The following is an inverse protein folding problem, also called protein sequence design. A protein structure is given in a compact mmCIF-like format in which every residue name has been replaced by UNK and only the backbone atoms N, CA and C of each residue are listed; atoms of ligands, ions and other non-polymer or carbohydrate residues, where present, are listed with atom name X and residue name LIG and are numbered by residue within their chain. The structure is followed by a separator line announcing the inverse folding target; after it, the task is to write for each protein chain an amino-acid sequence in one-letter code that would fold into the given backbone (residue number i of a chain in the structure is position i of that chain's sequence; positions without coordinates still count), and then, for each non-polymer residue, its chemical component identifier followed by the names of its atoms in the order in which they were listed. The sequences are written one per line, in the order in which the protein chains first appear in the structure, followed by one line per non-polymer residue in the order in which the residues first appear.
data_IF_720223305385
#
_entry.id   IF_720223305385
#
_cell.length_a   1.000
_cell.length_b   1.000
_cell.length_c   1.000
_cell.angle_alpha   90.00
_cell.angle_beta   90.00
_cell.angle_gamma   90.00
#
_symmetry.space_group_name_H-M   'P 1'
#
loop_
_entity.id
_entity.type
_entity.pdbx_description
1 polymer ?
#
# COMPACT_ATOMS: atom_id res chain seq x y z
N UNK A 1 3.65 -16.86 9.59
CA UNK A 1 3.67 -15.46 8.80
C UNK A 1 3.53 -14.73 9.45
N UNK A 2 3.67 -13.75 9.84
CA UNK A 2 3.42 -12.49 10.63
C UNK A 2 2.20 -11.30 9.71
N UNK A 3 1.66 -10.99 10.82
CA UNK A 3 0.66 -9.60 10.24
C UNK A 3 1.26 -8.43 9.59
N UNK A 4 1.31 -7.97 8.67
CA UNK A 4 1.76 -6.25 8.07
C UNK A 4 0.98 -5.17 8.58
N UNK A 5 1.76 -4.84 9.61
CA UNK A 5 0.98 -3.50 10.70
C UNK A 5 2.64 -2.67 10.88
N UNK A 6 1.80 -1.55 11.67
CA UNK A 6 2.70 -0.42 11.93
C UNK A 6 3.84 -0.94 13.08
N UNK A 7 3.90 -2.32 13.65
CA UNK A 7 4.88 -2.89 14.20
C UNK A 7 6.09 -4.00 13.75
N UNK A 8 5.67 -4.32 12.41
CA UNK A 8 6.34 -5.10 11.55
C UNK A 8 7.57 -4.38 10.86
N UNK A 9 8.80 -5.19 10.92
CA UNK A 9 10.27 -4.82 10.78
C UNK A 9 10.43 -4.72 9.54
N UNK A 10 8.97 -4.88 8.87
CA UNK A 10 9.21 -4.27 7.25
C UNK A 10 7.97 -3.60 6.94
N UNK A 11 7.77 -2.84 7.53
CA UNK A 11 6.14 -2.12 7.34
C UNK A 11 6.93 -1.04 6.70
N UNK A 12 7.89 -0.37 7.05
CA UNK A 12 8.28 1.15 5.63
C UNK A 12 8.61 0.29 4.30
N UNK A 13 9.59 -0.80 4.41
CA UNK A 13 9.40 -1.40 3.34
C UNK A 13 8.38 -2.09 2.66
N UNK A 14 7.43 -2.62 2.90
CA UNK A 14 5.91 -2.32 2.41
C UNK A 14 5.34 -1.16 1.62
N UNK A 15 5.46 -0.38 2.65
CA UNK A 15 4.84 1.09 2.02
C UNK A 15 5.78 1.13 0.60
N UNK A 16 6.83 1.56 0.71
CA UNK A 16 7.63 1.87 -0.46
C UNK A 16 7.38 0.97 -1.82
N UNK A 17 7.22 -0.41 -1.26
CA UNK A 17 6.87 -1.24 -2.40
C UNK A 17 5.79 -1.09 -3.13
N UNK A 18 4.30 -0.87 -2.38
CA UNK A 18 3.04 -0.22 -2.54
C UNK A 18 3.01 1.40 -2.98
N UNK A 19 3.83 2.07 -2.73
CA UNK A 19 3.80 3.25 -3.60
C UNK A 19 4.36 3.58 -4.93
N UNK A 20 5.70 2.54 -4.66
CA UNK A 20 6.75 2.24 -6.08
C UNK A 20 5.84 1.46 -7.26
N UNK A 21 6.56 1.47 -8.38
CA UNK A 21 6.25 0.35 -9.25
C UNK A 21 5.95 -0.66 -9.22
N UNK A 22 5.45 -1.39 -8.39
CA UNK A 22 5.41 -2.75 -8.31
C UNK A 22 3.60 -2.52 -7.63
N UNK A 23 3.02 -1.28 -6.87
CA UNK A 23 1.59 -1.12 -6.82
C UNK A 23 0.90 0.53 -7.36
N UNK A 24 0.63 1.35 -6.31
CA UNK A 24 0.36 2.28 -7.19
C UNK A 24 1.21 3.68 -7.99
N UNK A 25 2.69 2.39 -7.96
CA UNK A 25 3.40 3.74 -8.87
C UNK A 25 2.84 5.60 -8.55
N UNK A 26 3.30 5.99 -8.12
CA UNK A 26 2.95 7.29 -7.82
C UNK A 26 4.47 8.17 -8.33
N UNK A 27 3.62 8.99 -8.98
CA UNK A 27 5.39 10.00 -9.79
C UNK A 27 4.63 11.08 -9.95
N UNK A 28 5.61 12.28 -9.57
CA UNK A 28 5.62 13.59 -9.48
C UNK A 28 6.41 13.99 -10.56
N UNK A 29 6.40 14.25 -11.64
CA UNK A 29 7.45 14.91 -13.15
C UNK A 29 7.69 16.39 -12.98
N UNK A 30 6.93 16.81 -11.83
CA UNK A 30 7.47 18.58 -11.53
C UNK A 30 7.10 18.73 -10.01
N UNK A 31 7.83 18.85 -9.05
CA UNK A 31 7.94 19.00 -7.70
C UNK A 31 6.84 20.02 -7.28
N UNK A 32 7.26 20.81 -8.08
CA UNK A 32 6.74 22.25 -7.78
C UNK A 32 4.71 22.57 -8.22
N UNK A 33 4.89 21.56 -9.07
CA UNK A 33 3.22 21.20 -9.46
C UNK A 33 2.75 19.43 -9.13
N UNK A 34 1.54 20.17 -7.90
CA UNK A 34 1.06 19.13 -7.58
C UNK A 34 -0.06 18.37 -8.48
N UNK A 35 -0.32 19.35 -9.75
CA UNK A 35 -0.79 18.27 -10.67
C UNK A 35 -0.47 17.47 -11.57
N UNK A 36 1.30 17.30 -11.26
CA UNK A 36 2.08 16.47 -12.19
C UNK A 36 2.00 15.12 -11.27
N UNK A 37 1.12 15.22 -10.38
CA UNK A 37 1.26 13.63 -9.54
C UNK A 37 0.20 12.51 -10.19
N UNK A 38 0.78 11.40 -11.04
CA UNK A 38 0.03 10.67 -11.52
C UNK A 38 0.11 9.05 -10.82
N UNK A 39 -1.05 8.27 -10.47
CA UNK A 39 -0.58 6.70 -9.95
C UNK A 39 -1.00 5.70 -11.13
N UNK A 40 -1.24 4.94 -10.92
CA UNK A 40 -2.09 3.59 -10.89
C UNK A 40 -3.20 2.92 -9.77
N UNK A 41 -3.93 3.29 -10.27
CA UNK A 41 -5.28 3.07 -9.88
C UNK A 41 -6.07 2.15 -10.39
N UNK A 42 -6.59 0.83 -10.01
CA UNK A 42 -7.55 -0.62 -10.01
C UNK A 42 -8.80 -0.02 -9.88
N UNK A 43 -9.37 1.32 -9.16
CA UNK A 43 -10.52 1.94 -9.20
C UNK A 43 -11.17 0.45 -8.25
N UNK A 44 -12.23 0.60 -7.33
CA UNK A 44 -12.80 0.00 -6.19
C UNK A 44 -12.38 -0.33 -4.92
N UNK A 45 -12.56 -1.78 -4.18
CA UNK A 45 -12.24 -2.18 -2.79
C UNK A 45 -10.90 -2.93 -3.29
N UNK A 46 -9.92 -2.97 -3.99
CA UNK A 46 -8.95 -4.27 -4.22
C UNK A 46 -8.06 -3.51 -3.78
N UNK A 47 -7.19 -4.78 -3.20
CA UNK A 47 -6.03 -4.61 -2.46
C UNK A 47 -5.00 -6.01 -3.23
N UNK A 48 -5.10 -5.75 -4.91
CA UNK A 48 -4.50 -6.47 -5.51
C UNK A 48 -2.87 -6.33 -5.61
N UNK A 49 -2.56 -5.12 -5.56
CA UNK A 49 -0.62 -5.11 -5.27
C UNK A 49 -0.59 -5.69 -3.71
N UNK A 50 -0.84 -5.06 -3.06
CA UNK A 50 -1.10 -5.46 -1.55
C UNK A 50 -0.71 -6.85 -1.77
N UNK A 51 -1.67 -7.60 -2.13
CA UNK A 51 -1.74 -9.26 -2.37
C UNK A 51 -0.37 -9.60 -2.59
N UNK A 52 -0.07 -9.04 -3.84
CA UNK A 52 1.06 -9.62 -4.46
C UNK A 52 2.00 -9.51 -3.41
N UNK A 53 2.36 -8.34 -2.86
CA UNK A 53 3.49 -7.58 -2.61
C UNK A 53 3.55 -8.18 -1.00
N UNK A 54 2.46 -8.68 -0.07
CA UNK A 54 2.60 -9.26 1.21
C UNK A 54 2.18 -11.08 1.26
N UNK A 55 2.40 -11.56 -0.39
CA UNK A 55 2.89 -12.72 -0.06
C UNK A 55 3.96 -13.08 -0.90
N UNK A 56 4.84 -12.07 -1.74
CA UNK A 56 6.38 -12.14 -1.15
C UNK A 56 7.02 -11.81 -0.21
N UNK A 57 6.54 -10.82 0.78
CA UNK A 57 7.17 -11.09 1.98
C UNK A 57 6.95 -11.61 3.26
N UNK A 58 6.23 -12.99 3.10
CA UNK A 58 6.11 -14.04 3.31
C UNK A 58 5.04 -13.72 5.03
N UNK A 59 4.04 -13.17 4.61
CA UNK A 59 2.77 -12.06 5.81
C UNK A 59 1.79 -12.65 5.53
N UNK A 60 1.05 -12.59 6.70
CA UNK A 60 -0.29 -13.16 7.05
C UNK A 60 -1.19 -12.29 5.92
N UNK A 61 -1.60 -12.47 4.87
CA UNK A 61 -2.64 -11.73 3.79
C UNK A 61 -3.67 -11.35 4.81
N UNK A 62 -4.57 -12.40 5.30
CA UNK A 62 -5.82 -11.87 6.08
C UNK A 62 -5.54 -11.23 7.22
N UNK A 63 -4.84 -11.55 8.03
CA UNK A 63 -4.83 -10.45 9.00
C UNK A 63 -4.09 -9.00 9.09
N UNK A 64 -3.26 -9.11 8.22
CA UNK A 64 -2.87 -8.11 7.29
C UNK A 64 -4.27 -6.60 6.50
N UNK A 65 -4.89 -7.80 6.31
CA UNK A 65 -5.89 -6.58 5.58
C UNK A 65 -7.37 -6.56 6.82
N UNK A 66 -7.52 -7.17 7.56
CA UNK A 66 -8.37 -7.24 8.74
C UNK A 66 -7.39 -5.81 9.32
N UNK A 67 -6.19 -5.71 9.51
CA UNK A 67 -5.57 -4.59 10.45
C UNK A 67 -6.15 -2.84 9.23
N UNK A 68 -5.90 -3.17 8.20
CA UNK A 68 -5.41 -2.00 7.01
C UNK A 68 -7.04 -1.58 7.05
N UNK A 69 -8.37 -2.52 7.02
CA UNK A 69 -9.15 -2.30 6.57
C UNK A 69 -10.02 -1.80 7.99
N UNK A 70 -10.02 -1.79 9.03
CA UNK A 70 -9.59 -1.19 10.44
C UNK A 70 -9.15 0.16 10.53
N UNK A 71 -8.14 0.91 9.82
CA UNK A 71 -7.83 1.94 9.77
C UNK A 71 -7.93 2.78 8.37
N UNK A 72 -9.17 2.35 7.90
CA UNK A 72 -9.47 2.71 6.50
C UNK A 72 -8.90 2.32 5.08
N UNK A 73 -7.99 1.25 4.94
CA UNK A 73 -7.22 0.98 3.75
C UNK A 73 -8.03 0.13 2.68
N UNK A 74 -9.18 -0.16 2.25
CA UNK A 74 -9.47 -1.06 1.68
C UNK A 74 -9.39 -0.80 -0.11
N UNK A 75 -8.80 -0.43 -0.13
CA UNK A 75 -7.84 -0.59 -1.44
C UNK A 75 -6.30 -0.06 -1.31
N UNK A 76 -5.50 -0.43 -2.57
CA UNK A 76 -4.00 -0.18 -2.52
C UNK A 76 -3.73 1.42 -2.40
N UNK A 77 -4.64 2.18 -2.62
CA UNK A 77 -4.15 3.82 -2.13
C UNK A 77 -4.62 4.09 -1.19
N UNK A 78 -5.50 3.29 -0.59
CA UNK A 78 -5.98 3.61 1.01
C UNK A 78 -5.69 3.38 1.96
N UNK A 79 -4.57 2.39 1.73
CA UNK A 79 -3.80 1.88 2.33
C UNK A 79 -2.43 2.97 2.79
N UNK A 80 -2.03 3.40 1.81
CA UNK A 80 -0.65 4.92 1.66
C UNK A 80 -1.56 5.93 1.62
N UNK A 81 -2.75 6.54 1.77
CA UNK A 81 -3.33 7.35 2.15
C UNK A 81 -3.69 7.37 4.18
N UNK A 82 -4.17 6.33 4.25
CA UNK A 82 -5.29 6.21 5.66
C UNK A 82 -4.17 5.81 6.72
N UNK A 83 -3.53 4.39 5.81
CA UNK A 83 -3.11 3.26 6.79
C UNK A 83 -1.04 3.70 6.81
N UNK A 84 -0.40 5.26 6.91
CA UNK A 84 0.60 5.25 7.26
C UNK A 84 0.72 6.16 8.24
N UNK A 85 1.81 5.90 9.07
CA UNK A 85 1.76 6.47 10.40
C UNK A 85 2.77 7.59 10.38
#
# INVERSE_FOLDING_TARGET
METMNYDHPKWEEFLERLDGPEGCNFQQSDPKNTRSLTWKCQGGEKQGSATIILKDMDCDIKASFEFFNEHGGYCDCEILFNVTK
#
